data_IF_847580055066
#
_entry.id   IF_847580055066
#
_cell.length_a   1.000
_cell.length_b   1.000
_cell.length_c   1.000
_cell.angle_alpha   90.00
_cell.angle_beta   90.00
_cell.angle_gamma   90.00
#
_symmetry.space_group_name_H-M   'P 1'
#
loop_
_entity.id
_entity.type
_entity.pdbx_description
1 polymer ?
#
# COMPACT_ATOMS: atom_id res chain seq x y z
N UNK A 1 21.70 15.86 -14.23
CA UNK A 1 20.95 14.65 -13.34
C UNK A 1 19.47 14.52 -13.66
N UNK A 2 19.64 13.57 -14.51
CA UNK A 2 18.36 12.73 -14.64
C UNK A 2 17.25 11.76 -13.69
N UNK A 3 16.25 11.93 -13.18
CA UNK A 3 16.24 11.29 -12.03
C UNK A 3 15.26 9.78 -12.43
N UNK A 4 14.88 9.00 -11.43
CA UNK A 4 14.63 7.60 -11.83
C UNK A 4 13.63 6.95 -11.94
N UNK A 5 12.65 8.36 -12.53
CA UNK A 5 11.06 8.38 -12.96
C UNK A 5 10.74 8.44 -14.35
N UNK A 6 12.03 8.52 -15.42
CA UNK A 6 11.87 9.61 -16.85
C UNK A 6 11.49 7.91 -17.60
N UNK A 7 11.17 7.00 -17.28
CA UNK A 7 11.16 5.75 -17.61
C UNK A 7 9.50 4.84 -17.57
N UNK A 8 8.32 6.23 -17.49
CA UNK A 8 6.82 5.78 -17.38
C UNK A 8 6.36 6.66 -18.69
N UNK A 9 6.93 6.73 -19.78
CA UNK A 9 6.40 7.27 -21.29
C UNK A 9 5.41 6.51 -21.43
N UNK A 10 3.74 6.96 -21.21
CA UNK A 10 2.81 6.42 -22.28
C UNK A 10 1.87 6.01 -21.47
N UNK A 11 1.17 6.49 -21.14
CA UNK A 11 -0.63 6.77 -20.88
C UNK A 11 -0.70 8.29 -20.74
N UNK A 12 -1.35 8.97 -21.09
CA UNK A 12 -2.01 10.29 -21.26
C UNK A 12 -3.61 9.95 -20.74
N UNK A 13 -3.79 10.98 -19.26
CA UNK A 13 -4.88 10.91 -19.05
C UNK A 13 -5.22 10.03 -17.38
N UNK A 14 -4.26 9.30 -16.80
CA UNK A 14 -4.57 8.82 -15.25
C UNK A 14 -3.84 9.83 -14.38
N UNK A 15 -4.44 10.00 -13.38
CA UNK A 15 -3.94 10.67 -12.55
C UNK A 15 -2.60 10.08 -11.97
N UNK A 16 -1.28 10.45 -11.74
CA UNK A 16 -0.19 9.52 -11.98
C UNK A 16 -0.08 9.71 -10.23
N UNK A 17 0.03 8.53 -9.77
CA UNK A 17 0.25 8.35 -8.39
C UNK A 17 1.61 9.54 -7.97
N UNK A 18 0.96 10.01 -6.65
CA UNK A 18 2.21 11.47 -6.34
C UNK A 18 1.50 12.71 -7.23
N UNK A 19 0.36 12.74 -7.64
CA UNK A 19 -0.43 13.86 -7.53
C UNK A 19 -0.94 14.62 -6.05
N UNK A 20 -0.78 15.47 -5.62
CA UNK A 20 -1.10 15.93 -4.40
C UNK A 20 -2.63 16.33 -4.51
N UNK A 21 -3.30 16.31 -5.94
CA UNK A 21 -4.63 16.84 -6.17
C UNK A 21 -5.58 15.57 -6.51
N UNK A 22 -5.80 15.58 -5.02
CA UNK A 22 -6.84 14.47 -4.97
C UNK A 22 -8.33 15.20 -4.66
N UNK A 23 -9.28 14.87 -5.39
CA UNK A 23 -10.63 15.45 -5.05
C UNK A 23 -11.59 14.54 -4.26
N UNK A 24 -12.48 14.73 -3.91
CA UNK A 24 -13.30 14.18 -3.13
C UNK A 24 -13.98 12.74 -3.43
N UNK A 25 -13.90 12.10 -2.91
CA UNK A 25 -13.87 10.27 -3.71
C UNK A 25 -15.48 10.54 -3.51
N UNK A 26 -16.48 10.27 -4.63
CA UNK A 26 -17.57 10.16 -5.25
C UNK A 26 -18.44 8.93 -4.02
N UNK A 27 -19.34 9.49 -4.07
CA UNK A 27 -20.21 8.76 -2.20
C UNK A 27 -20.47 7.06 -2.92
N UNK A 28 -20.40 7.08 -3.74
CA UNK A 28 -20.99 5.42 -4.43
C UNK A 28 -19.57 4.82 -4.27
N UNK A 29 -18.62 5.84 -4.85
CA UNK A 29 -17.41 4.68 -4.45
C UNK A 29 -17.03 4.33 -2.83
N UNK A 30 -17.32 5.28 -1.83
CA UNK A 30 -17.00 5.53 -0.43
C UNK A 30 -18.17 4.38 0.06
N UNK A 31 -19.29 4.19 -0.09
CA UNK A 31 -19.98 3.42 0.57
C UNK A 31 -20.03 2.19 -0.39
N UNK A 32 -19.14 2.15 -1.21
CA UNK A 32 -18.43 0.44 -1.70
C UNK A 32 -17.36 -0.38 -0.86
N UNK A 33 -16.79 1.01 -0.78
CA UNK A 33 -15.69 0.52 -0.12
C UNK A 33 -15.82 0.44 1.93
N UNK A 34 -16.64 1.12 1.97
CA UNK A 34 -16.99 0.85 3.28
C UNK A 34 -17.79 -0.82 3.62
N UNK A 35 -18.43 -1.06 2.78
CA UNK A 35 -19.25 -2.31 2.73
C UNK A 35 -18.56 -3.13 2.19
N UNK A 36 -17.82 -3.35 1.15
CA UNK A 36 -17.11 -4.48 0.95
C UNK A 36 -15.52 -4.93 2.03
N UNK A 37 -15.46 -3.60 2.47
CA UNK A 37 -14.00 -3.99 3.44
C UNK A 37 -14.32 -4.80 4.43
N UNK A 38 -15.10 -4.77 5.26
CA UNK A 38 -15.62 -5.72 6.18
C UNK A 38 -14.81 -7.61 5.44
N UNK A 39 -16.16 -7.89 4.20
CA UNK A 39 -16.11 -9.18 3.90
C UNK A 39 -14.54 -9.64 3.36
N UNK A 40 -13.57 -8.60 2.90
CA UNK A 40 -12.75 -8.99 2.24
C UNK A 40 -11.72 -9.20 3.57
N UNK A 41 -11.54 -8.43 4.94
CA UNK A 41 -11.07 -9.20 5.62
C UNK A 41 -11.21 -10.31 6.38
N UNK A 42 -12.65 -10.41 6.48
CA UNK A 42 -13.29 -12.29 6.95
C UNK A 42 -12.52 -13.06 5.99
N UNK A 43 -12.47 -12.50 4.71
CA UNK A 43 -11.91 -13.53 3.91
C UNK A 43 -10.54 -14.06 3.56
N UNK A 44 -9.64 -12.88 3.96
CA UNK A 44 -8.43 -12.63 4.26
C UNK A 44 -7.98 -11.40 5.21
N UNK A 45 -8.00 -12.58 6.43
CA UNK A 45 -7.95 -12.04 7.82
C UNK A 45 -6.20 -11.31 7.80
N UNK A 46 -5.14 -12.06 7.18
CA UNK A 46 -3.73 -11.31 6.90
C UNK A 46 -3.62 -10.77 5.98
N UNK A 47 -4.50 -9.84 5.29
CA UNK A 47 -3.92 -9.08 3.57
C UNK A 47 -3.15 -8.31 3.98
N UNK A 48 -3.79 -7.44 5.00
CA UNK A 48 -1.94 -6.33 5.14
C UNK A 48 -0.89 -6.77 5.32
N UNK A 49 -0.63 -7.32 6.10
CA UNK A 49 0.54 -8.38 6.12
C UNK A 49 0.99 -8.99 5.06
N UNK A 50 0.11 -9.50 4.03
CA UNK A 50 0.29 -10.19 2.94
C UNK A 50 1.02 -9.25 1.70
N UNK A 51 -0.22 -7.84 1.77
CA UNK A 51 0.26 -6.96 0.83
C UNK A 51 1.57 -5.91 0.89
N UNK A 52 1.73 -6.02 2.43
CA UNK A 52 2.94 -5.16 2.77
C UNK A 52 3.98 -6.05 2.57
N UNK A 53 3.91 -7.09 2.51
CA UNK A 53 5.35 -7.89 2.61
C UNK A 53 5.72 -8.09 0.99
N UNK A 54 4.43 -8.69 0.19
CA UNK A 54 4.60 -7.76 -1.31
C UNK A 54 5.18 -6.82 -1.91
N UNK A 55 4.80 -5.79 -1.01
CA UNK A 55 5.38 -4.25 -1.48
C UNK A 55 6.95 -4.26 -1.46
N UNK A 56 7.45 -4.84 0.03
CA UNK A 56 8.95 -5.08 0.06
C UNK A 56 9.61 -6.00 -1.15
N UNK A 57 8.85 -7.24 -1.49
CA UNK A 57 9.51 -8.04 -2.29
C UNK A 57 9.31 -7.79 -3.85
N UNK A 58 8.51 -6.58 -3.84
CA UNK A 58 8.31 -6.19 -5.36
C UNK A 58 9.52 -4.40 -5.05
N UNK A 59 9.95 -4.20 -4.31
CA UNK A 59 10.52 -3.22 -4.42
C UNK A 59 11.92 -2.53 -3.32
N UNK A 60 12.92 -3.00 -4.38
CA UNK A 60 14.14 -2.64 -3.47
C UNK A 60 14.44 -1.28 -2.33
N UNK A 61 13.63 -0.30 -2.81
CA UNK A 61 13.62 0.95 -2.46
C UNK A 61 13.00 0.86 -1.22
N UNK A 62 12.34 0.28 -0.90
CA UNK A 62 11.02 0.06 0.00
C UNK A 62 12.30 -1.11 1.21
N UNK A 63 12.76 -2.17 0.79
CA UNK A 63 13.66 -3.35 1.48
C UNK A 63 15.10 -2.09 2.33
N UNK A 64 15.49 -1.13 1.46
CA UNK A 64 16.48 -0.35 1.56
C UNK A 64 16.09 0.81 2.81
N UNK A 65 15.08 1.39 2.76
CA UNK A 65 14.22 2.24 3.82
C UNK A 65 14.24 1.15 5.06
N UNK A 66 14.20 0.26 5.40
CA UNK A 66 13.91 -1.07 6.40
C UNK A 66 14.93 -1.49 6.64
N UNK A 67 16.06 -0.82 5.81
CA UNK A 67 17.12 -2.03 6.16
C UNK A 67 17.44 -3.29 6.03
N UNK A 68 16.56 -3.74 4.98
CA UNK A 68 16.62 -4.80 4.48
C UNK A 68 17.57 -5.47 3.52
N UNK A 69 18.13 -6.37 3.36
CA UNK A 69 19.26 -6.74 2.32
C UNK A 69 18.89 -6.92 0.91
N UNK A 70 18.60 -7.21 0.15
CA UNK A 70 18.26 -7.28 -1.39
C UNK A 70 18.21 -8.66 -1.81
N UNK A 71 18.77 -9.36 -0.82
CA UNK A 71 18.40 -11.18 -1.15
C UNK A 71 17.81 -11.35 0.44
N UNK A 72 17.88 -10.83 1.27
CA UNK A 72 16.64 -11.35 2.55
C UNK A 72 15.51 -10.83 2.24
N UNK A 73 14.69 -11.81 3.06
CA UNK A 73 13.23 -12.03 3.02
C UNK A 73 12.72 -11.16 4.31
N UNK A 74 11.90 -9.86 3.59
CA UNK A 74 11.56 -9.21 4.60
C UNK A 74 10.28 -9.78 5.73
N UNK A 75 10.64 -11.26 6.01
CA UNK A 75 9.38 -11.65 6.47
C UNK A 75 10.71 -12.07 7.60
N UNK A 76 11.74 -11.91 7.39
CA UNK A 76 13.27 -11.89 9.17
C UNK A 76 13.13 -10.65 9.49
N UNK A 77 12.52 -9.59 8.86
CA UNK A 77 12.85 -8.47 9.68
C UNK A 77 11.59 -8.12 10.71
N UNK A 78 10.96 -8.59 11.98
CA UNK A 78 9.94 -8.00 12.35
C UNK A 78 9.84 -6.44 12.76
N UNK A 79 10.80 -6.13 12.57
CA UNK A 79 10.26 -4.34 12.68
C UNK A 79 9.45 -3.94 11.31
N UNK A 80 9.79 -4.66 10.19
CA UNK A 80 8.96 -4.64 9.00
C UNK A 80 7.59 -5.25 9.06
N UNK A 81 7.33 -6.09 9.30
CA UNK A 81 6.19 -7.28 9.47
C UNK A 81 5.51 -6.00 10.80
N UNK A 82 5.84 -5.66 11.52
CA UNK A 82 4.89 -5.24 12.99
C UNK A 82 4.51 -3.96 12.12
N UNK A 83 4.63 -3.09 11.12
CA UNK A 83 4.07 -2.48 10.72
C UNK A 83 2.76 -2.49 9.80
N UNK A 84 2.60 -3.42 9.45
CA UNK A 84 1.48 -4.11 8.92
C UNK A 84 0.26 -3.89 9.88
N UNK A 85 0.48 -4.15 11.30
CA UNK A 85 -0.48 -4.00 11.74
C UNK A 85 -1.39 -2.80 12.35
N UNK A 86 -0.23 -2.19 12.77
CA UNK A 86 -0.16 -0.11 12.19
C UNK A 86 -0.96 0.16 11.45
N UNK A 87 -0.67 -0.44 9.77
CA UNK A 87 -1.66 0.50 8.36
C UNK A 87 -2.69 -0.53 9.11
N UNK A 88 -2.95 -1.51 9.12
CA UNK A 88 -4.31 -2.09 9.68
C UNK A 88 -5.31 -1.34 10.30
N UNK A 89 -4.64 -0.87 11.54
CA UNK A 89 -4.78 -0.37 12.39
C UNK A 89 -6.36 1.41 11.55
N UNK A 90 -4.81 1.94 11.21
CA UNK A 90 -4.95 2.50 10.13
C UNK A 90 -6.66 2.86 9.15
N UNK A 91 -6.68 2.10 8.20
CA UNK A 91 -7.38 1.58 7.97
C UNK A 91 -8.99 1.43 8.57
N UNK A 92 -8.61 0.42 9.44
CA UNK A 92 -10.35 0.57 10.02
C UNK A 92 -10.68 1.63 10.99
N UNK A 93 -9.80 2.43 11.30
CA UNK A 93 -10.51 3.61 11.86
C UNK A 93 -11.07 4.87 10.34
N UNK A 94 -10.06 4.82 9.24
CA UNK A 94 -10.79 5.04 8.15
C UNK A 94 -12.04 4.83 7.53
N UNK A 95 -12.13 3.31 7.99
CA UNK A 95 -13.84 2.72 7.09
C UNK A 95 -14.67 2.66 8.39
N UNK A 96 -14.15 3.43 9.35
CA UNK A 96 -15.34 3.57 10.55
C UNK A 96 -15.87 5.24 10.70
N UNK A 97 -15.47 5.72 9.60
CA UNK A 97 -15.85 7.43 9.60
C UNK A 97 -17.11 7.52 8.52
#
# INVERSE_FOLDING_TARGET
MMGLLSTIRGKKELPVIGSTEVGPIANKSKKMVIQEWPRLLDHQPNLFKMVWLQSANRSNSIKKAFGIGDNESPESSKSFINLSTTIEAFFYKLASL
#
